data_IF_906282283120
#
_entry.id   IF_906282283120
#
_cell.length_a   1.000
_cell.length_b   1.000
_cell.length_c   1.000
_cell.angle_alpha   90.00
_cell.angle_beta   90.00
_cell.angle_gamma   90.00
#
_symmetry.space_group_name_H-M   'P 1'
#
loop_
_entity.id
_entity.type
_entity.pdbx_description
1 polymer ?
#
# COMPACT_ATOMS: atom_id res chain seq x y z
N UNK A 1 20.34 -23.56 -12.15
CA UNK A 1 19.65 -24.65 -12.26
C UNK A 1 18.13 -24.49 -11.07
N UNK A 2 18.44 -23.74 -10.28
CA UNK A 2 17.22 -22.72 -9.01
C UNK A 2 16.76 -21.78 -9.93
N UNK A 3 16.41 -21.69 -11.00
CA UNK A 3 15.47 -20.93 -11.71
C UNK A 3 14.78 -21.12 -12.60
N UNK A 4 14.57 -22.48 -12.78
CA UNK A 4 13.25 -23.01 -13.32
C UNK A 4 12.26 -23.52 -12.45
N UNK A 5 12.53 -23.54 -11.53
CA UNK A 5 11.06 -23.77 -10.08
C UNK A 5 10.51 -22.68 -9.91
N UNK A 6 10.71 -21.49 -10.04
CA UNK A 6 10.18 -20.43 -9.39
C UNK A 6 9.15 -19.46 -10.78
N UNK A 7 10.01 -20.27 -11.70
CA UNK A 7 9.24 -19.78 -13.00
C UNK A 7 7.34 -19.90 -12.70
N UNK A 8 7.32 -21.28 -12.20
CA UNK A 8 6.13 -21.83 -11.81
C UNK A 8 5.28 -21.13 -11.61
N UNK A 9 5.63 -20.58 -10.43
CA UNK A 9 4.16 -19.85 -10.02
C UNK A 9 3.53 -18.44 -11.10
N UNK A 10 4.60 -17.82 -11.70
CA UNK A 10 4.40 -16.34 -12.31
C UNK A 10 3.63 -16.94 -13.71
N UNK A 11 3.22 -18.43 -14.14
CA UNK A 11 2.32 -18.44 -15.48
C UNK A 11 1.40 -19.62 -15.01
N UNK A 12 1.06 -19.76 -13.41
CA UNK A 12 0.08 -20.85 -13.25
C UNK A 12 -1.56 -20.00 -13.25
N UNK A 13 -1.98 -19.80 -14.55
CA UNK A 13 -3.78 -19.00 -14.57
C UNK A 13 -4.44 -19.68 -13.66
N UNK A 14 -4.44 -21.14 -13.40
CA UNK A 14 -5.22 -21.97 -12.36
C UNK A 14 -4.76 -21.24 -10.79
N UNK A 15 -3.43 -21.24 -10.68
CA UNK A 15 -3.50 -20.41 -9.18
C UNK A 15 -4.12 -19.40 -9.15
N UNK A 16 -4.17 -18.31 -10.21
CA UNK A 16 -4.80 -16.95 -10.48
C UNK A 16 -6.02 -17.01 -10.39
N UNK A 17 -7.11 -18.26 -10.90
CA UNK A 17 -8.13 -18.41 -10.65
C UNK A 17 -8.76 -18.62 -9.56
N UNK A 18 -7.94 -19.65 -9.06
CA UNK A 18 -8.33 -20.28 -7.19
C UNK A 18 -8.45 -18.95 -6.18
N UNK A 19 -6.90 -18.24 -6.22
CA UNK A 19 -7.43 -17.15 -5.26
C UNK A 19 -8.03 -16.08 -5.80
N UNK A 20 -8.46 -15.56 -6.95
CA UNK A 20 -9.44 -14.37 -7.40
C UNK A 20 -10.72 -14.60 -7.31
N UNK A 21 -11.48 -16.07 -8.23
CA UNK A 21 -12.64 -16.36 -8.03
C UNK A 21 -12.94 -17.31 -6.68
N UNK A 22 -12.67 -18.48 -6.02
CA UNK A 22 -12.28 -19.37 -5.49
C UNK A 22 -12.75 -18.64 -3.67
N UNK A 23 -11.98 -18.02 -3.66
CA UNK A 23 -11.78 -16.83 -2.33
C UNK A 23 -12.79 -16.14 -1.78
N UNK A 24 -14.02 -16.19 -1.04
CA UNK A 24 -14.91 -15.22 -0.52
C UNK A 24 -14.10 -13.36 -0.87
N UNK A 25 -15.01 -12.63 -1.16
CA UNK A 25 -15.30 -11.50 -1.82
C UNK A 25 -14.72 -10.53 -0.65
N UNK A 26 -14.65 -10.48 0.88
CA UNK A 26 -14.39 -10.11 1.97
C UNK A 26 -12.52 -10.81 2.04
N UNK A 27 -12.36 -11.25 1.90
CA UNK A 27 -10.83 -12.19 1.56
C UNK A 27 -10.01 -11.89 0.89
N UNK A 28 -10.77 -11.09 -0.67
CA UNK A 28 -10.05 -10.64 -1.84
C UNK A 28 -9.63 -8.95 -1.21
N UNK A 29 -10.80 -8.37 -1.09
CA UNK A 29 -11.04 -7.21 -0.13
C UNK A 29 -9.75 -6.87 0.83
N UNK A 30 -9.46 -7.67 1.83
CA UNK A 30 -9.24 -7.65 2.96
C UNK A 30 -7.75 -7.69 2.63
N UNK A 31 -7.31 -8.47 1.62
CA UNK A 31 -5.58 -8.66 0.76
C UNK A 31 -5.36 -7.34 0.27
N UNK A 32 -6.33 -7.37 -0.82
CA UNK A 32 -5.80 -5.37 -1.53
C UNK A 32 -5.40 -4.55 -0.49
N UNK A 33 -6.52 -4.57 0.32
CA UNK A 33 -6.34 -3.68 1.53
C UNK A 33 -5.07 -3.63 2.63
N UNK A 34 -4.40 -4.74 2.49
CA UNK A 34 -3.56 -5.09 3.59
C UNK A 34 -1.73 -4.48 2.12
N UNK A 35 -2.51 -4.59 1.20
CA UNK A 35 -1.35 -4.77 0.19
C UNK A 35 -1.09 -3.13 -0.01
N UNK A 36 -2.33 -2.41 -0.22
CA UNK A 36 -2.00 -0.91 -0.16
C UNK A 36 -1.73 -0.21 0.84
N UNK A 37 -1.65 -0.83 2.01
CA UNK A 37 -1.23 -0.32 3.06
C UNK A 37 0.25 -0.64 3.27
N UNK A 38 0.87 -2.37 2.94
CA UNK A 38 2.05 -2.37 3.12
C UNK A 38 3.05 -1.29 2.29
N UNK A 39 2.12 -1.12 0.66
CA UNK A 39 3.16 -0.03 0.24
C UNK A 39 3.13 0.96 0.83
N UNK A 40 2.07 1.60 1.15
CA UNK A 40 1.91 2.88 1.89
C UNK A 40 3.06 3.70 3.08
N UNK A 41 3.42 2.07 3.83
CA UNK A 41 4.03 1.79 4.56
C UNK A 41 5.60 1.60 4.25
N UNK A 42 5.84 0.54 3.43
CA UNK A 42 7.28 0.83 3.13
C UNK A 42 7.56 2.20 2.20
N UNK A 43 6.91 3.09 1.81
CA UNK A 43 7.15 3.89 0.79
C UNK A 43 7.49 5.13 2.23
N UNK A 44 6.50 4.73 3.86
CA UNK A 44 7.01 5.83 4.17
C UNK A 44 8.41 5.35 5.32
N UNK A 45 8.21 4.42 5.41
CA UNK A 45 10.00 3.34 5.69
C UNK A 45 10.81 3.86 5.06
N UNK A 46 10.88 3.50 3.52
CA UNK A 46 12.42 3.79 2.83
C UNK A 46 12.43 5.67 3.21
N UNK A 47 11.30 6.68 2.88
CA UNK A 47 11.51 7.86 3.50
C UNK A 47 11.76 8.16 4.61
N UNK A 48 11.91 7.72 5.89
CA UNK A 48 12.33 7.59 7.29
C UNK A 48 14.19 7.18 6.73
N UNK A 49 13.92 6.29 6.37
CA UNK A 49 15.41 5.91 6.09
C UNK A 49 16.22 6.82 5.33
N UNK A 50 16.18 7.50 4.77
CA UNK A 50 16.94 8.56 3.82
C UNK A 50 17.11 9.21 4.59
N UNK A 51 15.94 9.94 5.74
CA UNK A 51 16.11 10.89 6.46
C UNK A 51 16.95 10.70 7.68
N UNK A 52 16.98 9.39 7.70
CA UNK A 52 18.00 9.04 9.25
C UNK A 52 19.29 9.50 8.65
N UNK A 53 20.42 9.44 9.58
CA UNK A 53 21.78 9.27 9.24
C UNK A 53 22.51 8.53 10.25
N UNK A 54 21.83 7.49 10.94
CA UNK A 54 22.58 6.67 11.29
C UNK A 54 21.40 5.91 11.95
N UNK A 55 21.59 4.21 12.36
CA UNK A 55 20.84 3.48 13.04
C UNK A 55 20.12 3.90 14.39
N UNK A 56 20.88 4.64 15.21
CA UNK A 56 20.52 4.85 16.40
C UNK A 56 19.32 6.18 16.53
N UNK A 57 19.15 6.69 14.92
CA UNK A 57 18.10 7.64 15.10
C UNK A 57 16.74 7.31 14.81
N UNK A 58 16.98 5.64 13.92
CA UNK A 58 15.49 4.73 13.61
C UNK A 58 14.79 4.09 15.08
N UNK A 59 13.57 4.07 14.88
CA UNK A 59 12.73 2.67 15.97
C UNK A 59 11.71 2.25 15.16
N UNK A 60 12.32 1.02 15.08
CA UNK A 60 12.31 0.14 13.51
C UNK A 60 10.28 -0.16 14.59
N UNK A 61 9.48 -0.18 13.80
CA UNK A 61 7.93 -1.09 13.99
C UNK A 61 8.07 -2.19 13.76
N UNK A 62 8.40 -3.43 13.53
CA UNK A 62 8.78 -4.51 13.10
C UNK A 62 7.43 -5.00 11.59
N UNK A 63 7.57 -3.83 10.92
CA UNK A 63 6.22 -3.95 9.88
C UNK A 63 6.58 -5.38 8.58
N UNK A 64 7.61 -5.27 8.76
CA UNK A 64 8.10 -6.75 8.40
C UNK A 64 7.95 -7.75 8.50
N UNK A 65 8.06 -7.84 9.75
CA UNK A 65 7.13 -9.56 10.75
C UNK A 65 8.57 -9.80 10.77
N UNK A 66 10.00 -9.45 10.83
CA UNK A 66 11.10 -9.71 10.79
C UNK A 66 12.15 -9.24 11.77
N UNK A 67 12.93 -9.61 12.00
CA UNK A 67 14.48 -9.10 12.37
C UNK A 67 14.86 -8.04 11.58
N UNK A 68 15.63 -7.14 11.75
CA UNK A 68 16.09 -6.35 10.65
C UNK A 68 17.96 -6.10 11.44
N UNK A 69 18.47 -6.03 10.31
CA UNK A 69 20.11 -5.62 10.79
C UNK A 69 19.69 -4.33 10.02
N UNK A 70 19.98 -2.77 10.91
CA UNK A 70 19.81 -1.35 10.85
C UNK A 70 21.25 -1.11 10.07
N UNK A 71 21.81 -1.39 11.11
CA UNK A 71 23.35 -1.27 10.24
C UNK A 71 23.54 -1.90 8.86
N UNK A 72 23.18 -3.00 8.87
CA UNK A 72 23.82 -3.24 7.27
C UNK A 72 23.24 -2.43 6.08
N UNK A 73 21.32 -1.91 6.72
CA UNK A 73 21.08 -1.40 5.08
C UNK A 73 21.60 0.26 5.23
N UNK A 74 22.15 0.77 6.43
CA UNK A 74 22.74 2.23 6.50
C UNK A 74 24.33 2.07 6.20
N UNK A 75 24.86 1.11 6.18
CA UNK A 75 26.37 0.81 5.42
C UNK A 75 26.17 0.20 3.86
N UNK A 76 24.49 -0.18 3.59
CA UNK A 76 24.26 -0.18 2.03
C UNK A 76 24.05 1.16 1.49
N UNK A 77 24.76 1.10 0.46
CA UNK A 77 24.07 2.91 -0.63
C UNK A 77 22.33 2.37 -1.11
N UNK A 78 22.07 3.45 -1.14
CA UNK A 78 20.43 3.24 -0.82
C UNK A 78 19.88 2.76 -2.32
N UNK A 79 20.65 2.83 -3.46
CA UNK A 79 20.50 1.85 -4.33
C UNK A 79 20.54 0.54 -4.69
N UNK A 80 21.73 0.54 -3.51
CA UNK A 80 21.46 -1.09 -3.95
C UNK A 80 20.87 -1.93 -2.79
N UNK A 81 19.95 -1.41 -1.81
CA UNK A 81 19.01 -2.04 -0.82
C UNK A 81 18.63 -2.95 -1.64
N UNK A 82 17.81 -4.26 -0.67
CA UNK A 82 16.91 -4.88 -0.47
C UNK A 82 15.68 -4.01 -0.69
N UNK A 83 14.62 -4.74 -2.03
CA UNK A 83 13.72 -4.09 -2.55
C UNK A 83 12.71 -3.17 -1.28
N UNK A 84 12.41 -3.26 -0.05
CA UNK A 84 11.72 -3.12 1.06
C UNK A 84 12.26 -1.90 1.99
N UNK A 85 13.56 -2.10 1.26
CA UNK A 85 14.37 -0.57 1.91
C UNK A 85 15.10 0.10 0.95
N UNK A 86 14.52 0.26 -0.27
CA UNK A 86 15.54 0.66 -1.71
C UNK A 86 14.73 2.03 -1.86
N UNK A 87 15.87 2.95 -2.48
CA UNK A 87 15.10 4.38 -2.66
C UNK A 87 15.64 4.66 -3.69
N UNK A 88 14.94 4.97 -5.19
CA UNK A 88 16.01 5.80 -6.44
C UNK A 88 15.46 7.23 -5.88
N UNK A 89 15.30 7.65 -5.00
CA UNK A 89 14.87 9.36 -4.92
C UNK A 89 16.28 9.71 -4.76
N UNK A 90 16.97 10.93 -5.41
CA UNK A 90 18.19 11.27 -5.16
C UNK A 90 18.68 12.42 -3.80
N UNK A 91 19.10 11.19 -2.36
CA UNK A 91 20.15 12.12 -1.62
C UNK A 91 20.38 13.31 -1.93
N UNK A 92 20.31 14.53 -1.53
CA UNK A 92 21.05 15.67 -1.53
C UNK A 92 21.48 15.83 -0.40
N UNK A 93 23.03 15.64 -0.23
CA UNK A 93 24.10 16.14 0.74
C UNK A 93 23.96 17.09 1.97
N UNK A 94 22.91 17.80 1.91
CA UNK A 94 21.92 18.76 2.61
C UNK A 94 21.72 18.80 4.14
N UNK A 95 22.43 19.30 5.09
CA UNK A 95 21.83 18.62 6.50
C UNK A 95 20.35 18.68 6.39
N UNK A 96 20.10 17.29 6.87
CA UNK A 96 18.70 16.83 6.63
C UNK A 96 17.87 17.43 7.69
N UNK A 97 16.90 18.47 7.87
CA UNK A 97 15.78 19.57 9.11
C UNK A 97 15.45 18.11 9.86
N UNK A 98 15.88 18.58 11.01
CA UNK A 98 14.99 18.07 11.79
C UNK A 98 13.31 17.63 11.92
N UNK A 99 12.68 18.58 10.91
CA UNK A 99 11.62 18.52 10.68
C UNK A 99 11.11 17.24 10.19
N UNK A 100 12.50 16.96 9.08
CA UNK A 100 12.17 15.79 8.05
C UNK A 100 11.91 14.62 8.70
N UNK A 101 13.03 14.39 9.44
CA UNK A 101 12.92 13.31 10.38
C UNK A 101 11.87 12.93 10.86
N UNK A 102 11.36 13.73 11.72
CA UNK A 102 10.19 14.06 12.50
C UNK A 102 8.75 13.91 11.54
N UNK A 103 9.08 14.20 10.38
CA UNK A 103 7.54 13.92 9.67
C UNK A 103 7.93 12.46 9.00
N UNK A 104 8.80 11.81 8.64
CA UNK A 104 9.38 10.98 8.13
C UNK A 104 9.30 9.41 8.94
N UNK A 105 9.53 9.92 10.77
CA UNK A 105 9.11 8.98 11.56
C UNK A 105 7.62 9.05 12.13
N UNK A 106 6.74 9.68 12.11
CA UNK A 106 5.83 10.18 12.16
C UNK A 106 4.84 9.69 11.32
N UNK A 107 4.86 9.36 10.04
CA UNK A 107 4.28 9.04 9.09
C UNK A 107 4.85 7.44 9.07
N UNK A 108 5.85 7.02 9.27
CA UNK A 108 6.00 5.31 9.88
C UNK A 108 5.31 4.91 10.75
N UNK A 109 5.23 5.40 11.99
CA UNK A 109 4.34 5.10 12.96
C UNK A 109 2.86 4.46 12.28
N UNK A 110 2.05 5.94 12.17
CA UNK A 110 1.29 6.20 11.70
C UNK A 110 0.80 4.70 10.57
N UNK A 111 1.58 4.60 9.37
CA UNK A 111 1.03 2.95 8.53
C UNK A 111 1.64 1.76 9.23
N UNK A 112 2.52 2.42 9.66
CA UNK A 112 3.09 0.74 10.58
C UNK A 112 1.43 0.19 11.10
N UNK A 113 0.61 1.38 12.14
CA UNK A 113 -0.25 0.70 12.75
C UNK A 113 -1.58 0.51 12.18
N UNK A 114 -1.65 1.22 10.85
CA UNK A 114 -3.02 0.66 10.15
C UNK A 114 -2.51 -0.16 9.31
N UNK A 115 -1.08 -0.86 9.04
CA UNK A 115 -0.89 -1.91 8.75
C UNK A 115 -0.86 -3.09 9.56
N UNK A 116 -0.91 -2.77 10.82
CA UNK A 116 -1.08 -4.12 11.76
C UNK A 116 -2.88 -4.38 12.11
N UNK A 117 -3.39 -3.46 12.11
CA UNK A 117 -4.83 -3.62 11.72
C UNK A 117 -5.17 -4.00 10.67
N UNK A 118 -5.23 -4.05 9.60
CA UNK A 118 -4.95 -4.84 8.39
C UNK A 118 -4.30 -6.01 8.48
N UNK A 119 -3.37 -6.54 8.71
CA UNK A 119 -3.63 -7.98 9.28
C UNK A 119 -3.98 -8.79 10.20
N UNK A 120 -4.37 -7.70 11.03
CA UNK A 120 -5.59 -8.75 11.86
C UNK A 120 -6.52 -9.02 11.46
N UNK A 121 -7.13 -8.38 10.54
CA UNK A 121 -8.54 -8.31 9.78
C UNK A 121 -8.08 -9.23 8.87
N UNK A 122 -6.67 -9.45 8.06
CA UNK A 122 -6.82 -10.88 6.79
C UNK A 122 -6.76 -12.34 8.22
N UNK A 123 -6.25 -12.29 9.29
CA UNK A 123 -5.55 -12.86 9.64
C UNK A 123 -6.93 -13.98 10.80
N UNK A 124 -7.71 -12.82 10.97
CA UNK A 124 -9.08 -12.95 11.86
C UNK A 124 -10.05 -13.97 10.49
N UNK A 125 -9.80 -13.51 9.22
CA UNK A 125 -10.55 -14.05 8.15
C UNK A 125 -10.29 -15.27 7.54
N UNK A 126 -8.67 -15.80 8.34
CA UNK A 126 -8.16 -17.02 7.56
C UNK A 126 -8.38 -18.06 8.66
N UNK A 127 -9.71 -17.92 9.98
CA UNK A 127 -9.54 -18.83 10.95
C UNK A 127 -10.91 -19.58 10.52
N UNK A 128 -10.94 -20.68 10.86
CA UNK A 128 -12.18 -21.54 10.48
C UNK A 128 -13.39 -20.72 10.82
N UNK A 129 -13.25 -20.67 12.05
CA UNK A 129 -14.82 -19.65 12.49
C UNK A 129 -14.13 -18.12 13.00
N UNK A 130 -14.30 -17.42 11.80
CA UNK A 130 -13.89 -15.45 11.50
C UNK A 130 -14.54 -15.07 12.88
N UNK A 131 -14.09 -14.29 13.29
CA UNK A 131 -15.22 -13.01 14.35
C UNK A 131 -15.24 -12.16 13.65
N UNK A 132 -16.04 -11.87 13.18
CA UNK A 132 -17.32 -10.99 12.13
C UNK A 132 -17.19 -9.32 12.69
N UNK A 133 -17.35 -9.30 14.12
CA UNK A 133 -17.41 -7.85 15.29
C UNK A 133 -15.73 -7.70 15.48
N UNK A 134 -14.68 -8.39 15.63
CA UNK A 134 -13.62 -8.47 15.35
C UNK A 134 -12.97 -7.19 14.48
N UNK A 135 -13.40 -8.21 13.06
CA UNK A 135 -12.99 -7.56 11.44
C UNK A 135 -14.05 -6.02 11.67
N UNK A 136 -15.01 -5.93 11.85
CA UNK A 136 -15.37 -4.54 11.62
C UNK A 136 -14.69 -3.51 12.79
N UNK A 137 -13.93 -3.92 14.00
CA UNK A 137 -14.04 -3.39 14.83
C UNK A 137 -12.30 -2.63 14.29
N UNK A 138 -11.35 -3.93 14.24
CA UNK A 138 -10.15 -3.55 12.91
C UNK A 138 -10.40 -2.29 12.02
N UNK A 139 -11.41 -2.69 10.85
CA UNK A 139 -11.98 -1.63 10.20
C UNK A 139 -12.45 -0.64 10.67
N UNK A 140 -12.76 -0.13 11.27
CA UNK A 140 -13.38 1.16 11.99
C UNK A 140 -12.48 2.17 12.59
N UNK A 141 -11.33 1.26 13.28
CA UNK A 141 -10.28 1.67 13.88
C UNK A 141 -9.12 2.35 12.55
N UNK A 142 -9.28 1.50 11.75
CA UNK A 142 -8.65 1.90 10.43
C UNK A 142 -9.05 3.07 9.97
N UNK A 143 -10.54 3.62 9.95
CA UNK A 143 -10.72 4.39 9.49
C UNK A 143 -11.26 5.49 9.70
N UNK A 144 -11.58 5.60 11.33
CA UNK A 144 -11.47 6.24 12.50
C UNK A 144 -9.76 7.10 13.02
N UNK A 145 -9.00 6.03 11.99
CA UNK A 145 -7.38 6.77 12.49
C UNK A 145 -7.12 8.16 12.30
N UNK A 146 -6.28 8.85 13.08
CA UNK A 146 -5.93 10.16 12.73
C UNK A 146 -4.86 10.33 13.43
N UNK A 147 -3.67 11.18 12.93
CA UNK A 147 -2.00 11.36 13.41
C UNK A 147 -1.86 12.67 13.27
N UNK A 148 -1.71 13.15 13.71
CA UNK A 148 -0.62 14.68 13.76
C UNK A 148 1.18 14.49 13.35
N UNK A 149 1.24 14.84 11.95
CA UNK A 149 2.83 14.75 11.60
C UNK A 149 3.02 16.13 11.48
N UNK A 150 4.21 16.35 11.75
CA UNK A 150 5.39 17.31 11.27
C UNK A 150 5.12 17.72 10.04
N UNK A 151 5.19 19.18 9.48
CA UNK A 151 4.86 19.70 7.60
C UNK A 151 6.63 20.03 7.39
N UNK A 152 6.64 20.31 6.21
CA UNK A 152 7.78 20.36 5.25
C UNK A 152 8.59 22.00 5.97
N UNK A 153 7.27 22.75 6.60
CA UNK A 153 7.14 24.41 7.04
C UNK A 153 7.56 23.99 8.73
N UNK A 154 7.66 23.09 9.99
CA UNK A 154 7.69 22.93 10.73
C UNK A 154 6.23 23.06 11.39
N UNK A 155 5.21 22.98 10.70
CA UNK A 155 3.77 22.95 11.32
C UNK A 155 3.27 21.74 11.68
N UNK A 156 1.93 21.59 12.23
CA UNK A 156 1.29 20.03 12.38
C UNK A 156 0.18 19.94 10.99
N UNK A 157 0.43 18.76 10.41
CA UNK A 157 -0.72 18.34 9.21
C UNK A 157 -1.52 16.93 9.84
N UNK A 158 -2.96 17.02 9.99
CA UNK A 158 -3.75 16.22 10.22
C UNK A 158 -3.81 14.70 9.24
N UNK A 159 -2.89 13.95 9.68
CA UNK A 159 -3.13 12.97 8.21
C UNK A 159 -4.42 11.98 8.65
N UNK A 160 -5.41 11.67 7.81
CA UNK A 160 -6.78 11.22 8.16
C UNK A 160 -6.99 10.35 6.77
N UNK A 161 -7.41 8.92 6.87
CA UNK A 161 -7.50 8.30 5.49
C UNK A 161 -7.99 8.48 4.35
N UNK A 162 -9.29 9.51 5.11
CA UNK A 162 -10.35 10.11 3.91
C UNK A 162 -9.58 11.32 3.04
N UNK A 163 -8.28 11.94 3.31
CA UNK A 163 -7.97 13.05 2.54
C UNK A 163 -7.04 12.84 1.35
N UNK A 164 -6.29 11.65 1.68
CA UNK A 164 -4.83 12.01 1.20
C UNK A 164 -4.29 10.35 0.49
N UNK A 165 -5.72 9.20 0.45
CA UNK A 165 -5.22 7.94 0.56
C UNK A 165 -6.02 7.83 -1.06
N UNK A 166 -5.66 8.19 -2.37
CA UNK A 166 -5.87 7.30 -3.68
C UNK A 166 -7.22 7.51 -3.72
N UNK A 167 -8.03 8.35 -3.68
CA UNK A 167 -9.05 9.00 -4.62
C UNK A 167 -9.70 10.85 -5.18
N UNK A 168 -8.46 11.67 -5.17
CA UNK A 168 -8.93 12.46 -5.11
C UNK A 168 -8.34 12.48 -7.13
N UNK A 169 -9.38 12.68 -7.79
CA UNK A 169 -8.77 12.53 -9.17
C UNK A 169 -7.71 13.39 -9.68
N UNK A 170 -7.39 14.64 -8.96
CA UNK A 170 -6.64 15.67 -9.46
C UNK A 170 -5.52 15.18 -8.86
N UNK A 171 -5.19 14.69 -7.63
CA UNK A 171 -3.94 13.95 -7.03
C UNK A 171 -3.57 12.64 -7.71
N UNK A 172 -4.82 11.90 -8.13
CA UNK A 172 -4.15 10.77 -8.71
C UNK A 172 -3.86 11.31 -10.91
N UNK A 173 -4.55 12.49 -11.24
CA UNK A 173 -3.89 13.00 -12.59
C UNK A 173 -2.26 13.60 -12.39
N UNK A 174 -1.84 14.22 -10.91
CA UNK A 174 -0.54 14.50 -10.90
C UNK A 174 0.55 13.48 -10.57
N UNK A 175 0.03 12.58 -10.15
CA UNK A 175 0.81 11.43 -9.24
C UNK A 175 1.28 10.76 -10.70
N UNK A 176 0.14 10.37 -11.44
CA UNK A 176 -0.29 9.69 -13.20
C UNK A 176 1.01 10.37 -14.05
N UNK A 177 1.42 11.81 -13.66
CA UNK A 177 2.23 12.46 -14.91
C UNK A 177 3.69 12.49 -14.19
N UNK A 178 3.31 12.77 -12.47
CA UNK A 178 4.74 11.80 -12.35
C UNK A 178 5.49 11.30 -12.65
N UNK A 179 4.68 9.76 -12.17
CA UNK A 179 4.71 8.51 -12.56
C UNK A 179 5.43 8.39 -14.08
N UNK A 180 4.74 8.75 -14.81
CA UNK A 180 5.09 8.52 -16.07
C UNK A 180 6.63 9.20 -16.47
N UNK A 181 7.04 10.32 -16.00
CA UNK A 181 8.34 10.67 -15.93
C UNK A 181 9.17 10.17 -15.31
N UNK A 182 9.29 9.69 -14.42
CA UNK A 182 9.88 9.15 -13.21
C UNK A 182 10.02 7.45 -13.64
N UNK A 183 9.66 7.01 -14.24
CA UNK A 183 9.59 5.43 -14.84
C UNK A 183 10.29 4.92 -15.96
N UNK A 184 10.62 6.23 -16.79
CA UNK A 184 11.95 5.57 -17.65
C UNK A 184 13.33 6.19 -16.94
N UNK A 185 13.18 6.97 -16.21
CA UNK A 185 14.33 7.24 -14.96
C UNK A 185 14.57 6.10 -14.42
N UNK A 186 13.71 5.70 -14.02
CA UNK A 186 13.75 4.55 -13.15
C UNK A 186 14.54 3.09 -13.99
N UNK A 187 13.87 3.14 -15.06
CA UNK A 187 14.01 1.73 -16.20
C UNK A 187 15.46 1.88 -16.46
N UNK A 188 16.32 3.43 -17.03
CA UNK A 188 17.63 3.82 -16.86
C UNK A 188 18.39 3.79 -15.85
N UNK A 189 18.32 4.16 -14.64
CA UNK A 189 19.09 3.65 -13.33
C UNK A 189 19.29 2.08 -13.03
N UNK A 190 17.88 1.24 -13.23
CA UNK A 190 18.24 -0.11 -12.98
C UNK A 190 19.02 -0.65 -14.21
N UNK A 191 19.19 -0.32 -15.70
CA UNK A 191 19.66 -0.70 -16.99
C UNK A 191 21.50 -0.36 -16.12
N UNK A 192 21.82 0.43 -15.62
CA UNK A 192 23.27 1.32 -15.21
C UNK A 192 23.38 -0.10 -13.97
N UNK A 193 22.56 -0.43 -13.30
CA UNK A 193 22.57 -1.38 -11.74
C UNK A 193 22.55 -2.61 -11.98
N UNK A 194 22.64 -3.01 -13.27
CA UNK A 194 22.49 -4.42 -14.03
C UNK A 194 23.76 -5.05 -13.71
N UNK A 195 24.99 -4.31 -13.88
CA UNK A 195 25.94 -4.90 -13.95
C UNK A 195 26.32 -5.11 -12.06
N UNK A 196 26.07 -4.03 -11.32
CA UNK A 196 25.99 -4.48 -9.53
C UNK A 196 25.01 -5.63 -9.13
N UNK A 197 23.98 -5.50 -9.82
CA UNK A 197 23.59 -6.84 -9.39
C UNK A 197 23.68 -8.11 -9.66
N UNK A 198 24.61 -8.13 -10.68
CA UNK A 198 25.16 -9.60 -11.62
C UNK A 198 26.24 -9.73 -10.45
N UNK A 199 26.75 -8.72 -10.12
CA UNK A 199 27.97 -9.10 -9.09
C UNK A 199 27.57 -9.12 -7.58
N UNK A 200 26.55 -9.36 -7.41
CA UNK A 200 25.80 -9.44 -5.80
C UNK A 200 25.96 -7.72 -4.94
N UNK A 201 26.59 -6.97 -5.63
CA UNK A 201 26.68 -5.43 -4.76
C UNK A 201 25.00 -5.12 -4.74
N UNK A 202 23.84 -5.21 -5.27
CA UNK A 202 23.02 -4.79 -5.79
C UNK A 202 21.78 -5.72 -5.36
N UNK A 203 20.80 -5.53 -4.02
CA UNK A 203 20.12 -6.57 -3.49
C UNK A 203 18.75 -6.62 -4.58
N UNK A 204 18.34 -5.64 -5.56
CA UNK A 204 17.47 -5.57 -6.02
C UNK A 204 16.88 -4.71 -7.28
N UNK A 205 18.32 -3.18 -6.97
CA UNK A 205 18.10 -2.41 -8.34
C UNK A 205 18.81 -3.10 -9.72
N UNK A 206 18.75 -3.08 -10.59
CA UNK A 206 18.88 -4.07 -11.98
C UNK A 206 18.42 -5.19 -12.16
N UNK A 207 17.74 -6.02 -11.10
CA UNK A 207 17.32 -7.69 -11.32
C UNK A 207 16.05 -7.38 -11.78
N UNK A 208 15.74 -8.57 -12.16
CA UNK A 208 14.50 -8.80 -12.99
C UNK A 208 12.87 -8.22 -12.20
N UNK A 209 13.32 -8.58 -10.93
CA UNK A 209 11.99 -7.74 -10.11
C UNK A 209 11.79 -6.86 -10.03
N UNK A 210 12.60 -6.10 -10.25
CA UNK A 210 13.05 -3.90 -10.07
C UNK A 210 12.45 -3.71 -11.57
N UNK A 211 12.92 -4.47 -12.79
CA UNK A 211 11.98 -4.13 -14.10
C UNK A 211 10.23 -3.99 -13.75
N UNK A 212 9.80 -5.66 -13.41
CA UNK A 212 8.82 -5.63 -13.40
C UNK A 212 7.89 -4.78 -12.55
N UNK A 213 8.22 -4.40 -10.84
CA UNK A 213 7.67 -3.00 -10.53
C UNK A 213 8.01 -2.19 -10.92
N UNK A 214 8.90 -1.51 -11.69
CA UNK A 214 8.78 -0.10 -12.63
C UNK A 214 8.08 -0.39 -13.84
N UNK A 215 7.87 -1.47 -14.45
CA UNK A 215 6.87 -1.83 -15.23
C UNK A 215 4.85 -1.60 -15.08
N UNK A 216 4.66 -1.84 -13.89
CA UNK A 216 3.94 -2.08 -13.42
C UNK A 216 3.26 -0.54 -12.90
N UNK A 217 4.46 0.03 -11.82
CA UNK A 217 4.18 1.44 -11.73
C UNK A 217 4.12 2.46 -12.97
N UNK A 218 4.36 2.06 -14.61
CA UNK A 218 4.42 3.15 -15.80
C UNK A 218 2.75 2.47 -16.10
N UNK A 219 1.88 1.31 -15.80
CA UNK A 219 0.71 0.82 -15.77
C UNK A 219 0.08 1.59 -15.04
N UNK A 220 0.43 1.54 -14.07
CA UNK A 220 -0.88 2.10 -13.14
C UNK A 220 -0.73 3.73 -13.07
N UNK A 221 0.26 4.21 -13.38
CA UNK A 221 0.54 5.91 -13.85
C UNK A 221 -0.66 6.04 -15.04
N UNK A 222 -0.30 5.44 -16.49
CA UNK A 222 -1.52 5.42 -17.09
C UNK A 222 -2.61 5.33 -16.82
N UNK A 223 -2.67 4.06 -16.37
CA UNK A 223 -4.28 3.94 -15.69
C UNK A 223 -4.76 5.19 -14.70
N UNK A 224 -4.18 5.81 -13.86
CA UNK A 224 -4.96 6.65 -12.92
C UNK A 224 -4.67 8.14 -13.97
N UNK A 225 -4.21 8.48 -14.59
CA UNK A 225 -4.21 9.41 -16.22
C UNK A 225 -5.55 8.98 -16.28
N UNK A 226 -5.31 8.35 -17.23
CA UNK A 226 -7.04 7.60 -18.04
C UNK A 226 -7.92 7.37 -17.12
N UNK A 227 -8.27 6.83 -16.31
CA UNK A 227 -9.31 7.23 -15.63
C UNK A 227 -9.61 8.70 -14.61
N UNK A 228 -8.31 9.89 -14.41
CA UNK A 228 -8.85 10.89 -14.01
C UNK A 228 -9.57 11.78 -14.86
N UNK A 229 -9.02 11.56 -16.07
CA UNK A 229 -9.50 12.11 -17.42
C UNK A 229 -11.03 11.41 -17.95
N UNK A 230 -11.15 10.13 -17.76
CA UNK A 230 -11.95 9.60 -18.60
C UNK A 230 -13.27 9.28 -17.17
N UNK A 231 -13.11 9.26 -16.44
CA UNK A 231 -14.11 9.55 -15.13
C UNK A 231 -14.75 10.73 -14.97
N UNK A 232 -14.05 12.18 -14.69
CA UNK A 232 -15.06 13.02 -15.46
C UNK A 232 -15.61 13.58 -16.24
N UNK A 233 -15.38 12.94 -17.74
CA UNK A 233 -15.88 12.81 -19.05
C UNK A 233 -17.13 11.99 -18.72
N UNK A 234 -17.45 10.87 -18.64
CA UNK A 234 -18.47 9.95 -18.40
C UNK A 234 -19.41 10.94 -17.10
N UNK A 235 -18.56 11.18 -16.12
CA UNK A 235 -19.65 11.84 -15.14
C UNK A 235 -20.28 13.40 -15.34
N UNK A 236 -19.48 14.28 -16.31
CA UNK A 236 -19.80 15.26 -17.01
C UNK A 236 -20.98 14.73 -17.67
N UNK A 237 -20.73 13.54 -18.64
CA UNK A 237 -22.42 13.38 -19.37
C UNK A 237 -23.31 12.65 -18.47
N UNK A 238 -23.23 12.54 -17.22
CA UNK A 238 -24.12 12.00 -16.51
C UNK A 238 -24.50 13.34 -15.49
N UNK A 239 -23.78 14.08 -15.18
CA UNK A 239 -24.66 15.73 -14.91
C UNK A 239 -25.04 16.28 -15.47
N UNK A 240 -25.07 16.20 -16.71
CA UNK A 240 -25.58 16.56 -17.87
C UNK A 240 -26.87 16.19 -17.92
N UNK A 241 -26.93 14.79 -17.59
CA UNK A 241 -28.61 14.18 -18.02
C UNK A 241 -28.99 14.14 -16.66
N UNK A 242 -28.14 14.47 -15.30
CA UNK A 242 -29.04 13.62 -13.85
C UNK A 242 -28.63 14.77 -12.78
N UNK A 243 -27.77 15.60 -13.27
CA UNK A 243 -27.79 16.69 -12.14
C UNK A 243 -26.79 16.77 -10.92
N UNK A 244 -26.74 15.56 -10.40
CA UNK A 244 -25.88 15.52 -8.83
C UNK A 244 -24.55 15.68 -9.49
N UNK A 245 -23.83 16.32 -8.92
CA UNK A 245 -22.47 16.65 -8.71
C UNK A 245 -21.74 16.16 -7.24
N UNK A 246 -20.90 15.59 -7.63
CA UNK A 246 -19.84 14.87 -6.43
C UNK A 246 -18.54 14.45 -7.01
N UNK A 247 -17.44 15.36 -7.26
CA UNK A 247 -16.16 15.04 -7.10
C UNK A 247 -14.96 14.47 -6.22
N UNK A 248 -15.84 14.60 -5.47
CA UNK A 248 -14.95 13.56 -4.06
C UNK A 248 -15.37 11.80 -3.77
N UNK A 249 -15.12 11.26 -4.91
CA UNK A 249 -15.25 9.64 -4.52
C UNK A 249 -13.81 8.89 -3.73
N UNK A 250 -14.45 8.75 -2.89
CA UNK A 250 -13.67 7.84 -1.69
C UNK A 250 -12.00 7.49 -1.76
N UNK A 251 -11.58 7.42 -1.17
CA UNK A 251 -10.14 6.55 -1.22
C UNK A 251 -10.40 5.50 -1.49
N UNK A 252 -9.28 4.53 -1.95
CA UNK A 252 -9.52 3.28 -2.13
C UNK A 252 -8.79 2.50 -1.44
N UNK A 253 -8.16 2.98 -0.26
CA UNK A 253 -8.02 2.68 1.37
C UNK A 253 -9.77 2.45 2.13
N UNK A 254 -10.29 3.43 1.34
CA UNK A 254 -11.81 3.72 2.12
C UNK A 254 -12.76 2.76 1.89
N UNK A 255 -12.48 2.69 0.64
CA UNK A 255 -13.37 2.08 -0.36
C UNK A 255 -13.33 0.66 -0.18
N UNK A 256 -12.24 -0.22 0.70
CA UNK A 256 -11.48 -1.16 0.52
C UNK A 256 -12.04 -1.75 2.43
N UNK A 257 -12.13 -0.54 3.39
CA UNK A 257 -12.85 -0.60 4.65
C UNK A 257 -14.44 -0.84 4.54
N UNK A 258 -15.11 0.14 3.63
CA UNK A 258 -16.19 0.23 3.49
C UNK A 258 -17.07 -0.86 3.15
N UNK A 259 -16.28 -1.57 2.40
CA UNK A 259 -16.69 -2.81 1.40
C UNK A 259 -16.96 -3.87 2.60
N UNK A 260 -15.80 -4.05 3.37
CA UNK A 260 -15.46 -5.11 4.40
C UNK A 260 -16.14 -4.96 5.41
N UNK A 261 -16.38 -3.99 5.97
CA UNK A 261 -17.38 -3.45 7.31
C UNK A 261 -19.08 -4.18 6.74
N UNK A 262 -19.33 -3.57 5.50
CA UNK A 262 -20.64 -4.13 4.96
C UNK A 262 -20.57 -5.52 4.44
N UNK A 263 -19.61 -6.17 4.00
CA UNK A 263 -19.71 -7.86 3.64
C UNK A 263 -19.58 -8.39 5.22
N UNK A 264 -19.02 -8.47 6.00
CA UNK A 264 -19.06 -8.30 7.33
C UNK A 264 -20.53 -8.58 8.23
N UNK A 265 -20.92 -7.68 8.34
CA UNK A 265 -22.40 -7.11 8.82
C UNK A 265 -23.40 -8.32 7.55
N UNK A 266 -23.10 -8.14 6.76
CA UNK A 266 -24.01 -9.40 6.28
C UNK A 266 -24.22 -10.67 6.56
N UNK A 267 -22.94 -11.13 7.16
CA UNK A 267 -22.30 -12.61 7.14
C UNK A 267 -22.98 -12.90 8.61
N UNK A 268 -23.21 -11.80 9.71
CA UNK A 268 -23.11 -11.70 11.04
C UNK A 268 -25.13 -11.57 10.62
N UNK A 269 -25.58 -11.05 10.17
CA UNK A 269 -26.77 -11.36 10.12
C UNK A 269 -27.20 -12.28 9.14
N UNK A 270 -26.89 -13.11 8.55
CA UNK A 270 -27.26 -14.36 7.80
C UNK A 270 -26.96 -15.43 9.10
N UNK A 271 -25.33 -15.40 9.62
CA UNK A 271 -25.57 -16.34 10.90
C UNK A 271 -26.73 -16.29 11.75
N UNK A 272 -27.18 -14.68 12.21
CA UNK A 272 -28.25 -14.88 13.10
C UNK A 272 -29.78 -15.42 12.46
N UNK A 273 -29.86 -15.36 11.16
CA UNK A 273 -30.51 -15.84 10.72
C UNK A 273 -30.96 -17.51 10.28
N UNK A 274 -29.70 -18.21 10.41
CA UNK A 274 -29.72 -19.35 10.39
C UNK A 274 -29.37 -20.00 12.16
N UNK A 275 -29.48 -19.70 12.67
CA UNK A 275 -29.57 -20.14 14.28
C UNK A 275 -30.88 -20.02 14.90
N UNK A 276 -31.73 -18.69 13.79
CA UNK A 276 -32.82 -18.74 14.50
C UNK A 276 -34.44 -19.73 13.71
N UNK A 277 -33.36 -20.50 12.54
CA UNK A 277 -34.14 -21.67 11.97
C UNK A 277 -33.62 -22.93 12.33
N UNK A 278 -32.83 -22.87 13.23
CA UNK A 278 -32.53 -24.03 13.77
C UNK A 278 -32.99 -24.59 15.50
N UNK A 279 -33.45 -23.57 15.57
CA UNK A 279 -34.62 -23.25 17.33
C UNK A 279 -35.63 -24.27 16.95
N UNK A 280 -35.63 -25.04 18.01
CA UNK A 280 -36.86 -26.14 17.74
C UNK A 280 -38.28 -25.17 18.37
N UNK A 281 -39.27 -24.37 17.38
CA UNK A 281 -40.39 -23.90 18.14
C UNK A 281 -41.33 -24.71 18.96
N UNK A 282 -41.01 -24.34 20.79
CA UNK A 282 -41.45 -24.61 21.38
C UNK A 282 -42.75 -24.67 21.54
#
# INVERSE_FOLDING_TARGET
>A
MWLCDNIHFLFNPQEWYIMFFEQPQINRVAHHLEATLAELCQGSWTYYLRKSQSASQIHYQNHLEKEIDLEKIFNTPEIFRAREHFSLEPSFDDEVPAFALLNGSGRYVYYSALLEEARKIRDELRKQDPDYNSIINCARAIKESCADITDVTGGKIHMQVDRMMGGNLVVDLFMGVIGLVCTPVKMLAGLVCAIPYCLSFSEYCGGPQFFLDTALELLDSVGKILFSLAFPLAMLKSAYNTGSFNPLTKGEVQRSIDTIIRLADCEIKLNEANVEKTSPSN
#
